data_IF_512927779931
#
_entry.id   IF_512927779931
#
_cell.length_a   1.000
_cell.length_b   1.000
_cell.length_c   1.000
_cell.angle_alpha   90.00
_cell.angle_beta   90.00
_cell.angle_gamma   90.00
#
_symmetry.space_group_name_H-M   'P 1'
#
loop_
_entity.id
_entity.type
_entity.pdbx_description
1 polymer ?
#
# COMPACT_ATOMS: atom_id res chain seq x y z
N UNK A 1 -34.30 5.94 -30.38
CA UNK A 1 -34.45 6.94 -28.92
C UNK A 1 -34.40 5.97 -27.69
N UNK A 2 -34.67 4.58 -27.39
CA UNK A 2 -34.69 3.52 -26.21
C UNK A 2 -33.68 2.74 -26.01
N UNK A 3 -32.51 2.88 -27.25
CA UNK A 3 -31.48 2.08 -27.16
C UNK A 3 -30.33 3.21 -26.78
N UNK A 4 -30.71 4.53 -27.07
CA UNK A 4 -29.57 5.73 -26.56
C UNK A 4 -29.46 6.19 -24.50
N UNK A 5 -31.00 5.52 -23.89
CA UNK A 5 -31.10 5.80 -22.40
C UNK A 5 -30.34 4.33 -21.95
N UNK A 6 -29.91 3.15 -22.64
CA UNK A 6 -29.80 2.12 -21.85
C UNK A 6 -27.66 2.21 -21.59
N UNK A 7 -27.12 2.90 -22.92
CA UNK A 7 -25.83 2.94 -22.76
C UNK A 7 -24.95 4.06 -21.74
N UNK A 8 -26.39 5.15 -21.47
CA UNK A 8 -26.15 5.96 -20.52
C UNK A 8 -26.03 5.36 -18.82
N UNK A 9 -26.96 4.38 -18.97
CA UNK A 9 -27.25 3.75 -17.47
C UNK A 9 -25.97 2.83 -17.13
N UNK A 10 -25.11 1.98 -18.32
CA UNK A 10 -23.85 1.32 -18.24
C UNK A 10 -22.82 2.46 -17.49
N UNK A 11 -22.55 3.62 -18.05
CA UNK A 11 -22.07 4.48 -17.06
C UNK A 11 -21.66 4.59 -15.75
N UNK A 12 -22.75 4.73 -15.19
CA UNK A 12 -22.88 5.44 -13.90
C UNK A 12 -22.45 3.85 -12.85
N UNK A 13 -22.11 2.21 -13.52
CA UNK A 13 -21.81 1.42 -12.31
C UNK A 13 -19.76 1.53 -12.57
N UNK A 14 -19.28 2.49 -12.44
CA UNK A 14 -17.94 2.82 -12.30
C UNK A 14 -17.91 2.73 -10.28
N UNK A 15 -17.56 1.74 -10.25
CA UNK A 15 -17.17 1.38 -9.09
C UNK A 15 -16.01 2.31 -8.25
N UNK A 16 -16.54 3.36 -7.55
CA UNK A 16 -15.94 3.91 -7.13
C UNK A 16 -15.36 2.94 -5.77
N UNK A 17 -14.08 2.59 -6.02
CA UNK A 17 -13.30 1.18 -5.01
C UNK A 17 -13.13 2.21 -3.85
N UNK A 18 -13.04 1.55 -2.89
CA UNK A 18 -12.56 2.15 -1.39
C UNK A 18 -11.13 2.54 -1.21
N UNK A 19 -10.56 2.85 -2.58
CA UNK A 19 -9.30 2.60 -1.92
C UNK A 19 -8.63 4.22 -2.38
N UNK A 20 -8.22 5.05 -1.94
CA UNK A 20 -7.59 6.37 -2.16
C UNK A 20 -6.10 6.25 -2.51
N UNK A 21 -5.76 6.89 -3.15
CA UNK A 21 -4.20 6.82 -3.81
C UNK A 21 -3.38 8.56 -3.75
N UNK A 22 -2.36 8.82 -3.13
CA UNK A 22 -1.52 9.65 -2.62
C UNK A 22 -0.51 9.42 -3.06
N UNK A 23 0.47 10.34 -3.85
CA UNK A 23 1.35 10.64 -4.16
C UNK A 23 2.32 11.85 -3.54
N UNK A 24 3.11 11.93 -2.49
CA UNK A 24 4.15 13.11 -2.42
C UNK A 24 4.62 13.80 -4.01
N UNK A 25 4.29 14.65 -3.94
CA UNK A 25 4.97 15.47 -5.18
C UNK A 25 6.87 15.31 -5.63
N UNK A 26 7.23 14.96 -4.27
CA UNK A 26 8.48 15.21 -4.13
C UNK A 26 9.18 13.77 -4.55
N UNK A 27 9.66 13.81 -6.12
CA UNK A 27 10.65 12.95 -6.79
C UNK A 27 11.91 13.21 -6.13
N UNK A 28 11.93 13.32 -4.81
CA UNK A 28 13.34 12.99 -3.90
C UNK A 28 14.04 12.40 -4.61
N UNK A 29 14.79 12.87 -5.32
CA UNK A 29 16.34 12.01 -5.95
C UNK A 29 16.60 10.73 -5.42
N UNK A 30 16.73 9.63 -4.99
CA UNK A 30 16.87 8.63 -4.21
C UNK A 30 18.67 8.70 -3.15
N UNK A 31 19.14 9.71 -4.23
CA UNK A 31 20.89 9.29 -4.40
C UNK A 31 21.43 10.05 -2.42
N UNK A 32 20.06 10.01 -1.89
CA UNK A 32 21.07 11.32 -0.84
C UNK A 32 20.23 10.91 0.73
N UNK A 33 19.47 10.16 0.76
CA UNK A 33 18.59 10.47 1.82
C UNK A 33 18.77 9.21 2.91
N UNK A 34 19.60 9.07 3.97
CA UNK A 34 19.75 8.09 4.86
C UNK A 34 18.75 8.51 5.94
N UNK A 35 17.93 7.51 5.73
CA UNK A 35 16.66 7.16 6.63
C UNK A 35 17.15 5.69 7.82
N UNK A 36 17.73 5.95 9.02
CA UNK A 36 17.86 4.94 9.80
C UNK A 36 16.71 3.86 9.70
N UNK A 37 15.20 4.09 9.87
CA UNK A 37 14.36 3.06 9.10
C UNK A 37 15.00 2.20 7.99
N UNK A 38 15.15 2.55 6.95
CA UNK A 38 15.32 1.78 5.90
C UNK A 38 17.01 0.90 6.50
N UNK A 39 17.88 1.06 7.39
CA UNK A 39 18.99 0.40 7.51
C UNK A 39 18.40 -0.42 8.77
N UNK A 40 17.77 -0.21 9.60
CA UNK A 40 17.41 -1.22 10.47
C UNK A 40 16.53 -2.09 10.31
N UNK A 41 15.97 -2.08 8.88
CA UNK A 41 15.23 -3.19 8.09
C UNK A 41 15.62 -4.08 7.02
N UNK A 42 17.36 -3.27 6.71
CA UNK A 42 17.89 -3.79 6.03
C UNK A 42 17.35 -3.85 4.38
N UNK A 43 16.51 -2.34 4.44
CA UNK A 43 15.97 -2.15 3.26
C UNK A 43 16.60 -0.77 2.42
N UNK A 44 18.12 -0.94 2.54
CA UNK A 44 18.42 0.54 1.62
C UNK A 44 18.95 0.00 0.14
N UNK A 45 18.92 -1.03 -0.16
CA UNK A 45 19.07 -1.31 -1.54
C UNK A 45 18.34 -0.57 -2.09
N UNK A 46 18.60 -0.38 -3.55
CA UNK A 46 17.87 0.48 -4.75
C UNK A 46 16.56 -0.42 -5.33
N UNK A 47 16.90 -1.40 -5.20
CA UNK A 47 15.75 -2.82 -5.80
C UNK A 47 14.75 -3.29 -4.79
N UNK A 48 14.70 -2.61 -3.63
CA UNK A 48 13.80 -2.66 -2.45
C UNK A 48 12.48 -1.18 -2.25
N UNK A 49 11.65 -1.70 -1.51
CA UNK A 49 10.94 -0.66 -1.26
C UNK A 49 10.34 -1.34 0.19
N UNK A 50 9.52 -0.58 1.22
CA UNK A 50 8.74 -1.00 2.15
C UNK A 50 7.67 -0.50 2.31
N UNK A 51 7.03 -1.91 2.35
CA UNK A 51 4.93 -1.25 2.84
C UNK A 51 4.58 -1.65 4.00
N UNK A 52 4.50 -0.19 4.61
CA UNK A 52 3.84 -0.32 6.04
C UNK A 52 2.43 -0.57 5.78
N UNK A 53 1.56 -1.29 6.95
CA UNK A 53 0.28 -1.38 7.19
C UNK A 53 0.05 -0.50 8.67
N UNK A 54 -0.90 0.34 8.34
CA UNK A 54 -1.01 1.65 9.44
C UNK A 54 -2.55 1.69 9.96
N UNK A 55 -3.07 2.76 10.66
CA UNK A 55 -4.30 2.84 10.94
C UNK A 55 -5.13 1.96 11.86
N UNK A 56 -6.05 1.66 11.57
CA UNK A 56 -7.45 0.90 12.47
C UNK A 56 -7.31 -1.11 11.88
N UNK A 57 -6.46 -1.72 12.15
CA UNK A 57 -6.50 -3.13 11.74
C UNK A 57 -6.65 -3.40 13.22
N UNK A 58 -7.46 -4.48 13.27
CA UNK A 58 -8.33 -5.41 14.25
C UNK A 58 -8.59 -6.84 13.67
N UNK A 59 -7.23 -7.48 13.77
CA UNK A 59 -7.18 -8.52 13.70
C UNK A 59 -7.89 -9.53 12.56
N UNK A 60 -7.44 -8.96 11.33
CA UNK A 60 -7.70 -8.51 9.86
C UNK A 60 -6.30 -9.36 9.64
N UNK A 61 -7.05 -10.76 8.76
CA UNK A 61 -6.18 -11.42 7.92
C UNK A 61 -5.67 -10.68 6.77
N UNK A 62 -4.44 -10.76 6.61
CA UNK A 62 -3.40 -10.33 5.36
C UNK A 62 -2.36 -11.02 4.51
N UNK A 63 -2.82 -11.18 3.11
CA UNK A 63 -1.83 -11.67 2.51
C UNK A 63 -0.73 -10.59 2.03
N UNK A 64 0.32 -10.46 1.87
CA UNK A 64 1.31 -9.73 0.82
C UNK A 64 2.01 -10.93 -0.03
N UNK A 65 2.19 -10.56 -1.32
CA UNK A 65 2.67 -11.53 -2.21
C UNK A 65 3.22 -10.36 -3.61
N UNK A 66 4.84 -10.61 -3.42
CA UNK A 66 5.65 -9.88 -4.05
C UNK A 66 5.72 -10.39 -5.69
N UNK A 67 4.99 -10.45 -6.97
CA UNK A 67 5.28 -11.35 -7.59
C UNK A 67 4.09 -12.53 -7.30
N UNK A 68 4.90 -13.70 -7.41
CA UNK A 68 4.44 -14.92 -7.50
C UNK A 68 4.15 -15.26 -6.16
N UNK A 69 4.89 -14.70 -5.07
CA UNK A 69 5.63 -15.49 -4.24
C UNK A 69 4.65 -14.95 -2.47
N UNK A 70 4.20 -15.32 -2.37
CA UNK A 70 3.85 -15.33 -0.69
C UNK A 70 4.46 -14.80 0.47
N UNK A 71 4.55 -14.10 0.48
CA UNK A 71 6.39 -12.72 1.39
C UNK A 71 4.80 -13.26 2.44
N UNK A 72 4.14 -12.74 3.00
CA UNK A 72 3.61 -12.51 4.00
C UNK A 72 1.93 -13.03 4.07
N UNK A 73 1.79 -14.11 5.38
CA UNK A 73 -0.17 -14.72 5.32
C UNK A 73 -0.37 -14.72 6.78
N UNK A 74 -0.82 -13.69 7.60
CA UNK A 74 -0.96 -13.85 9.11
C UNK A 74 -2.35 -12.99 9.13
N UNK A 75 -2.47 -12.83 10.58
CA UNK A 75 -3.58 -12.06 11.34
C UNK A 75 -2.69 -10.66 12.10
N UNK A 76 -3.13 -9.44 11.31
CA UNK A 76 -2.82 -8.09 11.95
C UNK A 76 -3.12 -7.67 13.08
N UNK A 77 -3.07 -6.97 13.81
CA UNK A 77 -3.57 -6.09 14.49
C UNK A 77 -2.20 -4.62 14.64
N UNK A 78 -3.36 -3.98 15.19
CA UNK A 78 -2.31 -2.25 15.39
C UNK A 78 -2.10 -1.99 16.42
N UNK A 79 -0.48 -1.85 16.37
CA UNK A 79 -0.24 -1.12 18.52
C UNK A 79 -0.44 -0.02 18.47
N UNK A 80 -1.90 0.18 19.73
CA UNK A 80 -2.35 1.71 19.41
C UNK A 80 -0.99 3.20 19.90
N UNK A 81 -0.05 2.09 20.34
CA UNK A 81 1.01 3.39 20.85
C UNK A 81 1.46 3.89 19.43
N UNK A 82 1.87 3.25 18.79
CA UNK A 82 2.32 3.90 17.50
C UNK A 82 1.79 3.84 16.17
N UNK A 83 0.60 3.11 15.94
CA UNK A 83 -0.19 3.11 15.05
C UNK A 83 0.22 2.38 13.63
N UNK A 84 1.31 1.31 14.01
CA UNK A 84 1.42 0.26 13.29
C UNK A 84 0.97 -0.70 13.43
N UNK A 85 0.78 -1.85 12.53
CA UNK A 85 0.22 -3.09 12.23
C UNK A 85 1.54 -4.06 12.02
N UNK A 86 2.01 -3.34 11.44
CA UNK A 86 3.10 -4.80 10.11
C UNK A 86 3.68 -4.05 9.20
N UNK A 87 5.01 -4.35 8.77
CA UNK A 87 5.32 -3.99 7.72
C UNK A 87 6.41 -5.06 6.86
N UNK A 88 6.35 -5.33 5.34
CA UNK A 88 7.12 -5.82 4.74
C UNK A 88 8.30 -5.07 3.40
N UNK A 89 9.35 -5.55 3.43
CA UNK A 89 10.47 -5.15 3.01
C UNK A 89 10.17 -5.66 1.42
N UNK A 90 10.17 -5.45 -0.14
CA UNK A 90 9.75 -5.89 -1.37
C UNK A 90 10.61 -5.58 -2.06
N UNK A 91 10.39 -6.89 -3.20
CA UNK A 91 11.15 -6.29 -4.45
C UNK A 91 10.56 -5.32 -5.20
N UNK A 92 11.14 -4.42 -5.58
CA UNK A 92 10.45 -3.05 -6.39
C UNK A 92 10.19 -3.20 -8.07
N UNK A 93 11.17 -4.84 -8.27
CA UNK A 93 10.87 -4.92 -9.55
C UNK A 93 9.78 -5.83 -10.22
N UNK A 94 9.16 -6.33 -8.88
CA UNK A 94 8.07 -6.74 -9.13
C UNK A 94 6.75 -6.48 -8.78
N UNK A 95 5.30 -6.60 -9.26
CA UNK A 95 4.12 -5.72 -8.40
C UNK A 95 3.96 -6.58 -7.33
N UNK A 96 3.69 -5.87 -6.45
CA UNK A 96 2.89 -6.54 -4.77
C UNK A 96 1.55 -6.31 -4.67
N UNK A 97 0.95 -6.99 -4.27
CA UNK A 97 -0.38 -7.60 -4.09
C UNK A 97 -0.74 -7.58 -2.66
N UNK A 98 -1.37 -6.93 -1.66
CA UNK A 98 -2.06 -6.99 -0.54
C UNK A 98 -3.65 -7.36 -0.86
N UNK A 99 -3.93 -8.49 0.27
CA UNK A 99 -5.31 -8.79 0.22
C UNK A 99 -5.73 -8.84 1.39
N UNK A 100 -6.78 -7.86 1.91
CA UNK A 100 -7.25 -7.70 3.49
C UNK A 100 -8.20 -8.33 3.48
N UNK A 101 -8.98 -9.62 3.75
CA UNK A 101 -9.64 -9.95 3.88
C UNK A 101 -11.15 -9.50 4.74
N UNK A 102 -11.27 -9.00 5.85
CA UNK A 102 -11.89 -7.97 6.73
C UNK A 102 -12.08 -6.55 6.21
N UNK A 103 -11.32 -6.26 5.69
CA UNK A 103 -11.62 -5.00 5.29
C UNK A 103 -12.63 -5.13 4.26
N UNK A 104 -13.44 -3.80 4.19
CA UNK A 104 -14.32 -3.96 2.25
C UNK A 104 -13.76 -3.53 1.17
N UNK A 105 -12.25 -3.63 1.13
CA UNK A 105 -11.66 -2.45 0.43
C UNK A 105 -11.03 -3.13 -0.39
N UNK A 106 -11.07 -4.99 -0.11
CA UNK A 106 -10.46 -5.76 -1.38
C UNK A 106 -8.86 -5.97 -1.83
N UNK A 107 -8.99 -6.46 -2.46
CA UNK A 107 -7.25 -6.83 -3.13
C UNK A 107 -6.39 -5.03 -3.71
N UNK A 108 -5.24 -4.54 -3.15
CA UNK A 108 -4.60 -3.47 -3.60
C UNK A 108 -3.71 -4.07 -3.99
N UNK A 109 -3.26 -3.76 -5.44
CA UNK A 109 -2.10 -3.89 -6.28
C UNK A 109 -1.23 -2.12 -6.19
N UNK A 110 -0.15 -2.86 -5.76
CA UNK A 110 0.99 -1.89 -5.66
C UNK A 110 2.17 -2.28 -6.93
N UNK A 111 1.90 -1.45 -8.19
CA UNK A 111 2.54 -1.07 -9.48
C UNK A 111 3.75 -1.17 -9.66
N UNK A 112 4.90 -1.71 -9.96
CA UNK A 112 6.34 -1.80 -10.12
C UNK A 112 6.82 -0.15 -10.28
N UNK A 113 6.04 0.72 -11.41
CA UNK A 113 6.15 1.97 -11.85
C UNK A 113 5.98 3.02 -10.27
N UNK A 114 5.44 2.51 -9.57
CA UNK A 114 5.46 3.57 -7.96
C UNK A 114 6.41 2.81 -7.30
N UNK A 115 6.04 1.84 -7.10
CA UNK A 115 7.51 1.22 -6.19
C UNK A 115 8.89 1.32 -6.50
N UNK A 116 9.51 1.30 -7.83
CA UNK A 116 10.88 2.03 -7.93
C UNK A 116 10.74 3.31 -8.26
N UNK A 117 9.70 4.13 -7.88
CA UNK A 117 9.74 5.83 -7.79
C UNK A 117 9.43 6.00 -6.36
N UNK A 118 8.88 5.49 -5.07
CA UNK A 118 8.99 5.61 -3.97
C UNK A 118 9.42 4.65 -2.87
N UNK A 119 10.32 4.70 -2.00
CA UNK A 119 10.90 4.18 -1.13
C UNK A 119 9.70 3.64 -0.09
N UNK A 120 8.89 4.44 0.32
CA UNK A 120 7.79 3.80 1.36
C UNK A 120 6.38 4.05 0.76
N UNK A 121 5.88 2.61 0.83
CA UNK A 121 4.31 2.36 0.59
C UNK A 121 3.40 2.34 1.62
N UNK A 122 2.54 3.51 2.44
CA UNK A 122 1.58 3.32 3.28
C UNK A 122 0.07 2.86 3.20
N UNK A 123 -0.07 1.69 3.69
CA UNK A 123 -1.65 1.31 3.32
C UNK A 123 -2.07 1.58 5.11
N UNK A 124 -3.33 2.77 4.75
CA UNK A 124 -3.78 3.00 6.11
C UNK A 124 -5.30 2.64 6.23
N UNK A 125 -5.87 1.72 6.82
CA UNK A 125 -7.39 1.54 7.14
C UNK A 125 -7.83 2.96 7.93
N UNK A 126 -9.01 3.69 7.30
CA UNK A 126 -9.50 4.70 8.19
C UNK A 126 -10.75 4.93 7.77
N UNK A 127 -11.72 4.99 8.84
CA UNK A 127 -13.67 5.56 8.55
C UNK A 127 -13.87 4.63 7.12
N UNK A 128 -13.79 3.32 7.49
CA UNK A 128 -14.14 2.03 6.09
C UNK A 128 -13.36 2.67 4.66
N UNK A 129 -12.61 3.56 4.90
CA UNK A 129 -11.68 3.92 3.25
C UNK A 129 -10.35 3.04 3.76
N UNK A 130 -9.39 2.77 2.38
CA UNK A 130 -7.90 2.49 2.41
C UNK A 130 -7.45 3.51 1.72
N UNK A 131 -6.71 4.48 2.30
CA UNK A 131 -5.30 4.94 1.82
C UNK A 131 -3.94 4.50 1.84
N UNK A 132 -3.77 4.35 -0.27
CA UNK A 132 -2.14 3.99 -0.08
C UNK A 132 -1.78 5.21 -0.57
N UNK A 133 -0.69 5.47 0.48
CA UNK A 133 0.04 6.84 0.05
C UNK A 133 1.76 6.28 -0.28
N UNK A 134 2.30 6.31 -1.93
CA UNK A 134 3.53 7.04 -1.72
C UNK A 134 4.46 8.04 -1.15
N UNK A 135 5.41 7.78 -1.24
CA UNK A 135 6.67 8.55 -0.66
C UNK A 135 7.95 8.06 -0.33
N UNK A 136 8.97 9.16 -0.29
CA UNK A 136 10.12 9.04 0.01
C UNK A 136 10.87 9.32 1.56
N UNK A 137 9.51 9.99 2.33
CA UNK A 137 9.85 10.11 3.93
C UNK A 137 9.54 8.83 4.50
N UNK A 138 10.33 8.32 5.06
CA UNK A 138 10.01 7.64 6.28
C UNK A 138 9.54 8.16 7.91
N UNK A 139 8.30 7.67 7.98
CA UNK A 139 8.12 8.01 9.43
C UNK A 139 8.39 6.50 10.43
N UNK A 140 8.61 7.71 11.61
CA UNK A 140 8.80 6.78 12.57
C UNK A 140 8.04 6.55 13.24
N UNK A 141 8.07 4.93 12.97
CA UNK A 141 7.37 3.94 14.09
C UNK A 141 8.04 2.69 14.62
N UNK A 142 9.91 2.87 14.46
CA UNK A 142 10.82 2.07 14.81
C UNK A 142 11.91 2.74 15.68
#
# INVERSE_FOLDING_TARGET
MKSVAIFILIILTISCSGINYKYENDVAYMNKWYDPTMKKLNADNSDTSIVFLTGYFEKDSVQIRNGSDIIFNSTISTSPQIGLAWFEVVKNEKAVYVDIRKSKTGKIKLPVKYLKKYKFVYISDRDDKVLVEYTNKGRAFL
#
